data_IF_122362749948
#
_entry.id   IF_122362749948
#
_cell.length_a   1.000
_cell.length_b   1.000
_cell.length_c   1.000
_cell.angle_alpha   90.00
_cell.angle_beta   90.00
_cell.angle_gamma   90.00
#
_symmetry.space_group_name_H-M   'P 1'
#
loop_
_entity.id
_entity.type
_entity.pdbx_description
1 polymer ?
#
# COMPACT_ATOMS: atom_id res chain seq x y z
N UNK A 1 -12.82 -18.58 -8.19
CA UNK A 1 -12.69 -17.27 -7.73
C UNK A 1 -11.05 -17.40 -7.55
N UNK A 2 -10.39 -17.88 -6.63
CA UNK A 2 -9.24 -18.01 -6.82
C UNK A 2 -8.16 -18.21 -7.67
N UNK A 3 -8.30 -19.18 -8.55
CA UNK A 3 -7.89 -19.96 -9.55
C UNK A 3 -7.71 -19.26 -10.97
N UNK A 4 -8.60 -18.41 -10.78
CA UNK A 4 -9.36 -17.26 -11.58
C UNK A 4 -8.28 -15.86 -11.35
N UNK A 5 -7.82 -15.57 -10.16
CA UNK A 5 -7.31 -14.28 -9.84
C UNK A 5 -5.96 -14.74 -9.97
N UNK A 6 -5.22 -16.24 -9.61
CA UNK A 6 -3.96 -16.45 -10.12
C UNK A 6 -3.63 -16.90 -11.51
N UNK A 7 -4.64 -17.19 -12.16
CA UNK A 7 -4.27 -17.20 -14.16
C UNK A 7 -4.44 -16.08 -14.50
N UNK A 8 -4.84 -14.85 -13.99
CA UNK A 8 -4.94 -13.90 -14.50
C UNK A 8 -3.85 -12.76 -14.43
N UNK A 9 -3.46 -13.00 -12.92
CA UNK A 9 -2.19 -12.94 -12.33
C UNK A 9 -0.65 -13.23 -13.49
N UNK A 10 -0.93 -14.53 -13.80
CA UNK A 10 0.05 -15.11 -14.41
C UNK A 10 0.05 -15.08 -15.78
N UNK A 11 -0.79 -13.73 -16.13
CA UNK A 11 -0.57 -13.76 -17.78
C UNK A 11 -1.60 -14.91 -18.54
N UNK A 12 -2.03 -16.01 -18.24
CA UNK A 12 -2.53 -17.25 -18.66
C UNK A 12 -3.98 -16.71 -18.91
N UNK A 13 -4.06 -17.09 -20.67
CA UNK A 13 -5.18 -16.66 -21.35
C UNK A 13 -6.17 -17.53 -20.93
N UNK A 14 -7.86 -17.00 -20.41
CA UNK A 14 -8.87 -17.20 -20.22
C UNK A 14 -9.69 -17.37 -21.51
N UNK A 15 -10.16 -18.66 -22.04
CA UNK A 15 -11.13 -18.68 -22.75
C UNK A 15 -12.67 -18.32 -22.87
N UNK A 16 -13.79 -17.61 -22.88
CA UNK A 16 -14.54 -17.90 -22.38
C UNK A 16 -15.43 -19.54 -22.87
N UNK A 17 -15.95 -20.54 -22.56
CA UNK A 17 -16.83 -21.35 -23.09
C UNK A 17 -18.17 -21.02 -22.91
N UNK A 18 -19.03 -21.10 -23.71
CA UNK A 18 -20.58 -20.94 -23.46
C UNK A 18 -20.76 -22.42 -23.43
N UNK A 19 -21.76 -22.46 -22.15
CA UNK A 19 -21.99 -23.59 -21.84
C UNK A 19 -23.82 -23.58 -21.50
N UNK A 20 -24.28 -24.28 -22.04
CA UNK A 20 -26.09 -24.43 -21.47
C UNK A 20 -26.35 -24.89 -19.99
N UNK A 21 -26.77 -24.08 -19.43
CA UNK A 21 -27.36 -24.12 -18.23
C UNK A 21 -28.74 -24.94 -18.04
N UNK A 22 -28.52 -26.14 -17.50
CA UNK A 22 -30.02 -27.03 -17.36
C UNK A 22 -30.29 -26.46 -15.81
N UNK A 23 -31.87 -26.00 -16.03
CA UNK A 23 -32.56 -25.71 -14.29
C UNK A 23 -32.93 -26.96 -13.98
N UNK A 24 -32.63 -27.42 -12.85
CA UNK A 24 -33.47 -28.53 -12.51
C UNK A 24 -34.78 -28.09 -11.64
N UNK A 25 -35.86 -28.52 -11.61
CA UNK A 25 -36.69 -28.17 -9.99
C UNK A 25 -36.73 -26.53 -10.14
N UNK A 26 -36.89 -26.39 -10.96
CA UNK A 26 -36.59 -24.44 -10.78
C UNK A 26 -35.72 -23.79 -9.83
N UNK A 27 -34.59 -24.37 -10.11
CA UNK A 27 -33.07 -23.92 -8.80
C UNK A 27 -32.94 -24.22 -7.83
N UNK A 28 -34.33 -24.73 -7.15
CA UNK A 28 -34.56 -25.03 -5.53
C UNK A 28 -33.29 -25.27 -5.19
N UNK A 29 -32.27 -26.35 -6.01
CA UNK A 29 -31.27 -26.70 -5.31
C UNK A 29 -29.92 -25.62 -5.09
N UNK A 30 -30.44 -24.41 -5.18
CA UNK A 30 -29.27 -23.68 -4.94
C UNK A 30 -28.93 -23.06 -3.52
N UNK A 31 -27.26 -23.80 -3.20
CA UNK A 31 -26.99 -24.03 -2.08
C UNK A 31 -26.23 -21.77 -2.13
N UNK A 32 -26.42 -21.01 -2.55
CA UNK A 32 -25.85 -19.63 -2.72
C UNK A 32 -26.51 -19.25 -1.58
N UNK A 33 -25.72 -19.01 -0.34
CA UNK A 33 -26.00 -17.71 0.81
C UNK A 33 -25.33 -16.66 0.16
N UNK A 34 -26.45 -14.98 -0.31
CA UNK A 34 -25.38 -14.09 -0.88
C UNK A 34 -24.67 -13.24 -0.11
N UNK A 35 -25.10 -13.11 1.81
CA UNK A 35 -24.33 -12.68 2.04
C UNK A 35 -22.89 -13.61 2.81
N UNK A 36 -22.85 -14.88 2.93
CA UNK A 36 -21.66 -15.44 3.33
C UNK A 36 -20.83 -15.69 1.92
N UNK A 37 -21.41 -16.17 0.72
CA UNK A 37 -20.38 -16.17 -0.26
C UNK A 37 -19.75 -15.01 -0.81
N UNK A 38 -20.73 -13.74 -1.55
CA UNK A 38 -20.29 -12.39 -1.13
C UNK A 38 -18.92 -11.65 -0.09
N UNK A 39 -19.06 -12.32 0.99
CA UNK A 39 -17.94 -12.13 2.07
C UNK A 39 -16.76 -13.38 1.34
N UNK A 40 -17.12 -14.47 1.05
CA UNK A 40 -15.73 -14.89 0.78
C UNK A 40 -15.36 -14.31 -0.36
N UNK A 41 -15.78 -13.95 -1.55
CA UNK A 41 -15.55 -13.30 -2.46
C UNK A 41 -14.61 -12.26 -2.19
N UNK A 42 -15.03 -11.34 -1.47
CA UNK A 42 -14.61 -10.01 -1.34
C UNK A 42 -13.04 -10.23 -0.25
N UNK A 43 -13.38 -11.24 0.36
CA UNK A 43 -12.19 -11.52 1.58
C UNK A 43 -10.85 -12.14 0.57
N UNK A 44 -10.98 -12.79 -0.64
CA UNK A 44 -9.87 -12.87 -1.61
C UNK A 44 -9.29 -11.42 -2.56
N UNK A 45 -10.54 -11.30 -2.87
CA UNK A 45 -10.34 -9.75 -3.40
C UNK A 45 -9.08 -8.69 -3.06
N UNK A 46 -9.86 -8.43 -1.79
CA UNK A 46 -9.38 -7.58 -0.53
C UNK A 46 -8.15 -7.47 0.22
N UNK A 47 -7.70 -9.31 0.30
CA UNK A 47 -6.94 -9.65 0.87
C UNK A 47 -5.61 -9.04 0.87
N UNK A 48 -5.04 -8.85 -0.50
CA UNK A 48 -3.91 -7.92 -1.02
C UNK A 48 -4.20 -6.77 -0.37
N UNK A 49 -5.08 -5.78 -0.51
CA UNK A 49 -5.57 -4.94 -0.10
C UNK A 49 -5.43 -4.81 1.48
N UNK A 50 -6.28 -5.20 2.57
CA UNK A 50 -5.59 -5.75 3.41
C UNK A 50 -4.32 -5.74 4.03
N UNK A 51 -3.86 -6.84 3.69
CA UNK A 51 -2.52 -6.84 3.79
C UNK A 51 -1.42 -5.92 3.61
N UNK A 52 -1.89 -4.73 2.73
CA UNK A 52 -1.05 -3.54 2.42
C UNK A 52 -1.74 -2.45 3.27
N UNK A 53 -2.74 -2.47 3.76
CA UNK A 53 -3.42 -1.50 5.01
C UNK A 53 -2.78 -2.04 6.45
N UNK A 54 -2.45 -3.19 6.79
CA UNK A 54 -2.04 -3.64 7.94
C UNK A 54 -0.46 -3.03 8.13
N UNK A 55 0.06 -3.56 6.61
CA UNK A 55 2.04 -3.39 6.65
C UNK A 55 2.20 -1.78 6.66
N UNK A 56 1.05 -0.98 6.03
CA UNK A 56 1.11 0.68 6.16
C UNK A 56 1.01 1.03 7.17
N UNK A 57 -0.05 0.64 8.11
CA UNK A 57 0.39 0.77 9.55
C UNK A 57 1.18 0.41 10.44
N UNK A 58 1.62 -1.08 10.22
CA UNK A 58 2.90 -1.16 10.83
C UNK A 58 4.05 -0.57 10.68
N UNK A 59 4.45 0.41 9.93
CA UNK A 59 5.37 1.08 9.51
C UNK A 59 4.96 2.60 9.61
N UNK A 60 3.66 3.09 10.21
CA UNK A 60 3.92 4.45 11.10
C UNK A 60 3.96 4.02 11.88
N UNK A 61 4.28 2.66 12.97
CA UNK A 61 4.38 2.86 14.17
C UNK A 61 5.96 2.50 13.99
N UNK A 62 6.65 1.80 13.47
CA UNK A 62 8.21 1.76 13.38
C UNK A 62 8.83 3.26 13.06
N UNK A 63 8.31 4.06 11.90
CA UNK A 63 8.38 5.24 12.04
C UNK A 63 8.29 6.38 13.32
N UNK A 64 7.36 6.65 13.94
CA UNK A 64 7.41 6.88 15.08
C UNK A 64 8.58 6.46 16.44
N UNK A 65 8.29 4.97 16.48
CA UNK A 65 9.34 4.56 17.58
C UNK A 65 11.06 4.73 16.77
N UNK A 66 11.32 4.69 15.69
CA UNK A 66 12.35 5.29 15.40
C UNK A 66 12.35 7.28 15.13
N UNK A 67 11.99 7.68 15.04
CA UNK A 67 12.17 8.98 15.54
C UNK A 67 12.04 9.43 16.53
N UNK A 68 11.23 8.72 17.51
CA UNK A 68 11.41 9.03 18.90
C UNK A 68 12.66 8.32 19.87
N UNK A 69 13.20 7.07 19.00
CA UNK A 69 14.87 6.96 19.40
C UNK A 69 15.76 7.42 18.78
N UNK A 70 16.12 7.72 18.26
CA UNK A 70 16.73 8.85 17.11
C UNK A 70 16.88 10.19 17.84
N UNK A 71 15.55 10.55 18.29
CA UNK A 71 15.15 12.55 18.91
C UNK A 71 16.08 12.55 19.91
N UNK A 72 15.43 11.20 21.10
CA UNK A 72 15.72 11.15 22.38
C UNK A 72 17.11 10.43 23.02
N UNK A 73 17.73 9.93 22.40
CA UNK A 73 18.74 8.80 22.76
C UNK A 73 19.86 9.42 21.71
N UNK A 74 19.38 8.76 20.19
CA UNK A 74 20.86 8.53 19.47
C UNK A 74 21.61 9.65 19.33
N UNK A 75 20.48 11.04 18.70
CA UNK A 75 21.45 12.31 18.75
C UNK A 75 22.19 13.22 19.58
N UNK A 76 20.96 13.26 20.52
CA UNK A 76 21.51 13.71 21.82
C UNK A 76 23.02 13.07 22.26
N UNK A 77 23.58 11.82 22.52
CA UNK A 77 24.53 11.28 22.53
C UNK A 77 25.65 11.59 21.53
N UNK A 78 25.10 12.11 20.34
CA UNK A 78 26.25 12.62 19.57
C UNK A 78 26.40 14.02 19.65
N UNK A 79 25.87 14.73 20.54
CA UNK A 79 26.18 15.90 20.64
C UNK A 79 24.84 17.30 19.55
N UNK A 80 24.34 16.34 19.20
CA UNK A 80 23.28 17.40 18.82
C UNK A 80 22.19 17.45 19.73
N UNK A 81 21.72 18.94 20.08
CA UNK A 81 21.08 19.34 21.22
C UNK A 81 19.48 18.91 20.85
N UNK A 82 18.84 18.17 21.97
CA UNK A 82 17.34 17.46 21.93
C UNK A 82 16.75 19.07 21.68
N UNK A 83 15.39 18.39 20.94
CA UNK A 83 14.96 19.67 20.36
C UNK A 83 15.38 20.91 19.26
N UNK A 84 16.38 21.24 19.06
CA UNK A 84 17.18 21.41 17.79
C UNK A 84 16.31 21.39 16.63
N UNK A 85 16.73 22.32 15.74
CA UNK A 85 15.77 22.12 14.69
C UNK A 85 16.85 20.61 13.49
N UNK A 86 18.09 20.92 13.71
CA UNK A 86 18.85 19.78 13.29
C UNK A 86 18.59 18.26 13.79
N UNK A 87 17.92 18.04 15.24
CA UNK A 87 17.68 16.83 16.19
C UNK A 87 16.16 16.25 15.43
N UNK A 88 15.39 17.49 15.48
CA UNK A 88 13.87 17.37 14.46
C UNK A 88 14.37 16.78 12.97
N UNK A 89 14.87 17.35 12.46
CA UNK A 89 15.35 17.25 10.71
C UNK A 89 15.96 15.67 10.44
N UNK A 90 16.86 15.66 11.10
CA UNK A 90 17.87 14.36 11.38
C UNK A 90 17.14 13.02 11.69
N UNK A 91 16.29 13.11 12.69
CA UNK A 91 15.32 12.07 13.45
C UNK A 91 14.12 12.28 12.70
N UNK A 92 13.71 13.02 11.80
CA UNK A 92 12.29 12.33 11.05
C UNK A 92 12.82 12.05 9.53
N UNK A 93 13.82 12.81 9.01
CA UNK A 93 14.43 11.88 7.78
C UNK A 93 14.74 10.34 7.97
N UNK A 94 15.72 10.42 8.91
CA UNK A 94 16.24 8.29 9.42
C UNK A 94 15.15 7.77 9.37
N UNK A 95 14.06 8.50 10.95
CA UNK A 95 12.66 7.50 10.90
C UNK A 95 12.13 7.03 9.49
N UNK A 96 11.99 8.25 8.73
CA UNK A 96 11.31 7.72 7.56
C UNK A 96 12.52 6.80 6.55
N UNK A 97 13.52 7.05 6.72
CA UNK A 97 14.73 6.33 5.89
C UNK A 97 14.39 4.65 6.17
N UNK A 98 14.34 4.41 7.57
CA UNK A 98 13.96 3.22 8.07
C UNK A 98 12.63 2.41 8.09
N UNK A 99 11.55 3.56 8.06
CA UNK A 99 10.41 3.33 7.68
C UNK A 99 10.35 2.61 6.34
N UNK A 100 10.31 3.25 5.61
CA UNK A 100 10.32 2.92 3.87
C UNK A 100 10.92 1.70 3.41
N UNK A 101 11.97 1.39 4.22
CA UNK A 101 13.18 0.18 3.55
C UNK A 101 12.00 -0.78 4.47
N UNK A 102 11.69 -1.13 5.21
CA UNK A 102 10.66 -2.09 6.01
C UNK A 102 9.08 -1.78 5.13
N UNK A 103 8.93 -1.18 5.05
CA UNK A 103 7.85 -1.14 3.76
C UNK A 103 7.84 -1.24 2.87
N UNK A 104 8.84 -1.64 2.23
CA UNK A 104 9.20 -1.85 1.12
C UNK A 104 9.17 -3.91 1.18
N UNK A 105 9.89 -3.97 1.99
CA UNK A 105 10.06 -5.25 2.53
C UNK A 105 9.12 -5.90 2.81
N UNK A 106 8.41 -5.32 3.69
CA UNK A 106 6.83 -6.30 3.76
C UNK A 106 5.74 -6.20 2.40
N UNK A 107 6.15 -4.92 1.77
CA UNK A 107 5.28 -4.71 0.58
C UNK A 107 5.60 -6.13 -0.15
N UNK A 108 7.01 -6.30 -0.84
CA UNK A 108 7.70 -6.99 -1.36
C UNK A 108 7.46 -8.18 -0.93
N UNK A 109 7.32 -8.68 0.33
CA UNK A 109 7.20 -10.32 0.43
C UNK A 109 6.32 -10.78 1.48
N UNK A 110 5.42 -9.67 1.84
CA UNK A 110 3.60 -10.23 2.40
C UNK A 110 2.80 -9.76 1.56
N UNK A 111 2.67 -8.38 1.16
CA UNK A 111 1.43 -8.18 0.17
C UNK A 111 1.67 -8.69 -1.07
N UNK A 112 2.43 -8.01 -1.86
CA UNK A 112 2.63 -8.61 -2.96
C UNK A 112 3.28 -9.98 -3.66
N UNK A 113 3.78 -10.64 -2.72
CA UNK A 113 4.95 -11.89 -2.68
C UNK A 113 5.48 -11.90 -4.04
N UNK A 114 6.41 -10.70 -4.28
CA UNK A 114 7.23 -10.93 -5.03
C UNK A 114 8.38 -11.77 -5.03
N UNK A 115 8.62 -12.68 -5.90
CA UNK A 115 9.94 -13.75 -6.11
C UNK A 115 10.88 -12.54 -7.17
N UNK A 116 10.94 -11.76 -8.52
CA UNK A 116 11.61 -11.25 -9.24
C UNK A 116 13.16 -10.30 -8.54
N UNK A 117 13.91 -9.45 -9.34
CA UNK A 117 14.89 -9.21 -9.23
C UNK A 117 14.78 -7.92 -8.57
N UNK A 118 14.95 -7.77 -6.94
CA UNK A 118 14.96 -6.98 -6.07
C UNK A 118 15.31 -5.06 -6.43
N UNK A 119 16.50 -4.83 -7.38
CA UNK A 119 17.13 -3.98 -7.96
C UNK A 119 15.83 -2.81 -8.40
N UNK A 120 15.46 -3.34 -9.55
CA UNK A 120 14.56 -2.80 -10.44
C UNK A 120 12.96 -2.53 -9.88
N UNK A 121 12.83 -3.64 -8.85
CA UNK A 121 11.78 -3.20 -7.97
C UNK A 121 11.97 -2.15 -6.89
N UNK A 122 12.96 -1.92 -6.41
CA UNK A 122 13.50 -0.95 -5.37
C UNK A 122 13.32 0.35 -5.72
N UNK A 123 14.32 0.63 -7.08
CA UNK A 123 14.30 1.70 -7.54
C UNK A 123 12.29 2.17 -8.28
N UNK A 124 11.68 1.29 -8.29
CA UNK A 124 10.51 1.65 -8.95
C UNK A 124 9.50 1.69 -7.95
N UNK A 125 9.96 1.42 -6.62
CA UNK A 125 9.40 1.73 -5.38
C UNK A 125 9.70 3.10 -5.22
N UNK A 126 10.78 3.56 -5.09
CA UNK A 126 11.61 4.90 -4.45
C UNK A 126 10.78 5.75 -5.52
N UNK A 127 10.75 5.69 -6.78
CA UNK A 127 10.47 6.60 -7.58
C UNK A 127 8.52 6.54 -7.28
N UNK A 128 7.95 5.58 -6.75
CA UNK A 128 5.95 5.92 -7.03
C UNK A 128 6.48 6.81 -5.68
N UNK A 129 7.22 6.57 -4.39
CA UNK A 129 7.44 7.13 -2.63
C UNK A 129 7.45 8.32 -3.40
N UNK A 130 8.66 8.92 -4.24
CA UNK A 130 8.56 10.26 -4.46
C UNK A 130 7.61 11.22 -5.52
N UNK A 131 6.95 10.55 -6.46
CA UNK A 131 5.59 11.11 -7.25
C UNK A 131 4.16 11.07 -5.75
N UNK A 132 4.18 9.93 -5.35
CA UNK A 132 3.43 10.13 -4.26
C UNK A 132 3.57 11.72 -3.03
N UNK A 133 4.87 12.19 -2.62
CA UNK A 133 5.20 13.19 -1.82
C UNK A 133 4.92 14.27 -2.67
N UNK A 134 5.37 14.35 -4.08
CA UNK A 134 5.25 15.36 -4.96
C UNK A 134 3.81 16.18 -5.36
N UNK A 135 2.69 15.03 -5.71
CA UNK A 135 1.40 14.96 -5.79
C UNK A 135 0.85 15.06 -4.70
N UNK A 136 1.28 15.04 -3.18
CA UNK A 136 0.62 15.28 -1.99
C UNK A 136 0.91 16.66 -1.46
N UNK A 137 2.12 17.35 -1.89
CA UNK A 137 2.65 18.70 -1.19
C UNK A 137 1.28 19.18 -2.58
N UNK A 138 1.66 18.99 -3.74
CA UNK A 138 0.62 20.11 -4.70
C UNK A 138 -0.46 19.98 -4.54
N UNK A 139 -1.29 18.69 -4.01
CA UNK A 139 -2.59 18.95 -3.82
C UNK A 139 -2.73 19.37 -2.27
N UNK A 140 -2.44 19.61 -1.34
CA UNK A 140 -2.63 20.12 -0.86
C UNK A 140 -2.25 21.46 -0.96
N UNK A 141 -1.28 22.09 -1.57
CA UNK A 141 -1.24 23.64 -1.82
C UNK A 141 -2.06 24.11 -2.93
N UNK A 142 -2.75 23.33 -3.18
CA UNK A 142 -4.10 23.60 -4.55
C UNK A 142 -5.34 24.09 -3.70
N UNK A 143 -5.69 22.82 -3.07
CA UNK A 143 -6.57 22.93 -2.02
C UNK A 143 -6.89 23.84 -0.48
N UNK A 144 -5.15 24.24 -0.46
CA UNK A 144 -5.27 25.49 0.38
C UNK A 144 -5.54 26.98 -0.28
N UNK A 145 -5.41 27.07 -1.57
CA UNK A 145 -5.58 28.33 -2.68
C UNK A 145 -7.68 28.23 -2.37
N UNK A 146 -7.91 27.33 -2.52
CA UNK A 146 -9.17 27.39 -2.34
C UNK A 146 -10.16 27.52 -1.24
N UNK A 147 -9.43 27.96 0.05
CA UNK A 147 -9.43 28.07 1.29
C UNK A 147 -9.94 26.72 2.04
N UNK A 148 -9.24 25.84 1.75
CA UNK A 148 -9.43 24.25 2.61
C UNK A 148 -8.47 24.72 3.78
N UNK A 149 -9.06 23.87 5.17
CA UNK A 149 -8.19 23.95 6.15
C UNK A 149 -6.76 23.19 5.80
N UNK A 150 -5.35 23.49 6.09
CA UNK A 150 -4.09 22.64 5.64
C UNK A 150 -4.58 20.66 6.15
N UNK A 151 -4.90 20.97 7.34
CA UNK A 151 -4.96 19.80 8.01
C UNK A 151 -5.87 18.49 7.31
N UNK A 152 -7.14 19.25 6.78
CA UNK A 152 -8.45 18.57 6.12
C UNK A 152 -7.40 17.86 4.60
N UNK A 153 -6.99 19.57 3.68
CA UNK A 153 -6.60 19.29 2.38
C UNK A 153 -5.41 17.79 2.59
N UNK A 154 -4.46 17.76 3.69
CA UNK A 154 -3.69 16.50 3.80
C UNK A 154 -4.27 15.68 4.42
N UNK A 155 -5.26 15.62 4.56
CA UNK A 155 -6.12 14.22 4.94
C UNK A 155 -6.74 13.92 3.89
N UNK A 156 -7.47 14.64 3.38
CA UNK A 156 -7.94 14.18 1.70
C UNK A 156 -6.76 13.56 0.86
N UNK A 157 -5.94 14.32 0.89
CA UNK A 157 -4.77 14.00 -0.58
C UNK A 157 -4.24 12.66 0.15
N UNK A 158 -4.12 12.57 1.52
CA UNK A 158 -3.28 10.94 1.59
C UNK A 158 -3.88 9.99 1.76
N UNK A 159 -5.60 9.93 2.20
CA UNK A 159 -6.64 9.04 1.83
C UNK A 159 -6.55 8.66 0.12
N UNK A 160 -6.94 9.89 -0.53
CA UNK A 160 -6.70 9.50 -2.00
C UNK A 160 -5.34 8.66 -2.51
N UNK A 161 -4.23 9.01 -2.05
CA UNK A 161 -2.98 9.08 -2.28
C UNK A 161 -2.89 7.63 -1.87
N UNK A 162 -2.98 6.90 -0.80
CA UNK A 162 -3.23 6.09 -0.63
C UNK A 162 -3.91 4.61 -1.19
N UNK A 163 -5.12 4.57 -1.72
CA UNK A 163 -5.72 3.96 -3.00
C UNK A 163 -4.60 4.01 -4.26
N UNK A 164 -4.41 5.30 -4.71
CA UNK A 164 -3.17 5.09 -5.87
C UNK A 164 -1.92 4.61 -5.38
N UNK A 165 -1.65 4.83 -4.48
CA UNK A 165 -0.18 3.83 -4.05
C UNK A 165 -0.39 2.59 -4.15
N UNK A 166 -1.17 1.80 -3.55
CA UNK A 166 -1.73 0.26 -3.51
C UNK A 166 -1.59 0.50 -4.97
N UNK A 167 -2.68 0.75 -5.87
CA UNK A 167 -2.26 0.45 -7.24
C UNK A 167 -1.36 0.42 -8.14
N UNK A 168 -0.72 1.33 -8.01
CA UNK A 168 0.59 1.48 -8.74
C UNK A 168 1.70 0.57 -8.03
N UNK A 169 1.66 0.19 -6.99
CA UNK A 169 3.14 -0.55 -6.75
C UNK A 169 2.17 -2.14 -6.56
N UNK A 170 1.01 -2.27 -6.77
CA UNK A 170 0.70 -3.66 -7.45
C UNK A 170 0.92 -3.79 -9.31
N UNK A 171 0.61 -2.92 -9.17
CA UNK A 171 0.19 -2.60 -11.26
C UNK A 171 1.46 -2.40 -11.78
N UNK A 172 2.29 -2.00 -10.94
CA UNK A 172 3.91 -1.76 -11.75
C UNK A 172 5.49 -2.03 -10.74
N UNK A 173 5.11 -1.65 -10.01
CA UNK A 173 6.29 -2.04 -8.71
C UNK A 173 6.34 -3.51 -8.71
N UNK A 174 5.49 -4.15 -8.13
CA UNK A 174 5.48 -5.28 -7.69
C UNK A 174 4.62 -6.10 -8.99
N UNK A 175 4.94 -5.90 -10.33
CA UNK A 175 4.29 -6.77 -11.15
C UNK A 175 5.62 -7.67 -11.52
N UNK A 176 5.18 -9.05 -11.52
CA UNK A 176 6.07 -10.11 -12.12
C UNK A 176 6.28 -9.88 -13.32
N UNK A 177 7.48 -9.48 -13.78
CA UNK A 177 7.56 -10.02 -15.38
C UNK A 177 7.15 -11.00 -15.93
N UNK A 178 6.43 -11.00 -16.77
CA UNK A 178 6.31 -12.55 -17.40
C UNK A 178 6.89 -12.92 -18.33
#
# INVERSE_FOLDING_TARGET
MKVLIACARAGIPMIPVTIETIYENGNEGTHFHPVRDSWRIYKVILGSFFRFMGSSLFCVLIDQVAAFILREWLLPGWGVPAGSLWNVNISGWGARLISSVVNYTLNKNLVFRQKGNGRNTALRYALVCVIVICISNLGVWLLGRIGMAGWLAKLLMDTVLYFLSYRLQQAWVFREAA
#
